data_IF_478820669359
#
_entry.id   IF_478820669359
#
_cell.length_a   1.000
_cell.length_b   1.000
_cell.length_c   1.000
_cell.angle_alpha   90.00
_cell.angle_beta   90.00
_cell.angle_gamma   90.00
#
_symmetry.space_group_name_H-M   'P 1'
#
loop_
_entity.id
_entity.type
_entity.pdbx_description
1 polymer ?
#
# COMPACT_ATOMS: atom_id res chain seq x y z
N UNK A 1 -12.14 5.67 29.39
CA UNK A 1 -12.72 5.94 28.12
C UNK A 1 -12.11 7.10 27.56
N UNK A 2 -11.77 6.82 26.19
CA UNK A 2 -10.86 7.65 25.16
C UNK A 2 -11.88 7.75 24.79
N UNK A 3 -11.98 9.05 24.43
CA UNK A 3 -13.01 9.65 23.70
C UNK A 3 -12.83 9.64 22.19
N UNK A 4 -13.61 8.49 21.26
CA UNK A 4 -13.08 8.75 19.51
C UNK A 4 -14.09 9.65 18.99
N UNK A 5 -14.79 10.24 19.83
CA UNK A 5 -15.78 11.84 19.24
C UNK A 5 -14.70 12.63 18.39
N UNK A 6 -14.88 13.00 17.17
CA UNK A 6 -14.17 13.66 16.11
C UNK A 6 -13.12 12.80 15.02
N UNK A 7 -12.98 11.68 15.04
CA UNK A 7 -12.00 10.88 14.44
C UNK A 7 -12.57 10.37 13.17
N UNK A 8 -12.80 10.90 11.96
CA UNK A 8 -13.53 10.27 10.79
C UNK A 8 -12.57 9.65 10.15
N UNK A 9 -12.35 8.43 9.94
CA UNK A 9 -12.13 6.91 9.13
C UNK A 9 -12.36 7.35 7.81
N UNK A 10 -11.24 6.69 7.00
CA UNK A 10 -12.23 7.24 5.84
C UNK A 10 -12.00 5.49 5.00
N UNK A 11 -11.67 4.17 5.55
CA UNK A 11 -12.23 3.26 5.09
C UNK A 11 -12.15 1.98 6.58
N UNK A 12 -13.76 1.31 5.60
CA UNK A 12 -14.13 0.64 6.93
C UNK A 12 -13.10 -0.82 6.74
N UNK A 13 -13.38 -1.79 8.27
CA UNK A 13 -13.25 -3.21 8.02
C UNK A 13 -14.12 -4.03 7.39
N UNK A 14 -13.22 -4.95 6.35
CA UNK A 14 -13.54 -5.56 5.53
C UNK A 14 -13.98 -4.81 4.44
N UNK A 15 -13.51 -3.57 4.21
CA UNK A 15 -13.51 -2.68 2.96
C UNK A 15 -12.40 -3.13 1.80
N UNK A 16 -13.17 -4.13 0.62
CA UNK A 16 -11.78 -3.67 -0.62
C UNK A 16 -11.33 -2.13 -0.93
N UNK A 17 -9.90 -1.90 -1.04
CA UNK A 17 -9.31 -1.25 -1.07
C UNK A 17 -7.93 -1.47 -2.15
N UNK A 18 -7.50 -0.57 -2.49
CA UNK A 18 -6.12 -0.78 -3.25
C UNK A 18 -4.86 -0.35 -2.45
N UNK A 19 -3.88 -0.98 -2.01
CA UNK A 19 -2.36 -1.09 -1.23
C UNK A 19 -1.09 -0.32 -1.92
N UNK A 20 -0.88 0.53 -1.90
CA UNK A 20 0.57 0.96 -2.07
C UNK A 20 1.12 -0.34 -1.69
N UNK A 21 2.40 -0.62 -2.55
CA UNK A 21 3.71 -1.25 -1.86
C UNK A 21 4.34 -0.57 -0.65
N UNK A 22 4.07 -0.80 0.53
CA UNK A 22 4.53 -0.53 1.49
C UNK A 22 6.20 -0.22 1.35
N UNK A 23 7.06 -1.23 1.10
CA UNK A 23 8.63 -1.14 0.97
C UNK A 23 9.34 0.14 0.26
N UNK A 24 10.01 1.06 0.29
CA UNK A 24 10.01 2.08 -0.20
C UNK A 24 11.72 1.65 -1.29
N UNK A 25 12.31 0.43 -0.98
CA UNK A 25 13.30 -0.27 -2.04
C UNK A 25 12.44 -0.52 -2.86
N UNK A 26 11.01 -1.27 -2.85
CA UNK A 26 10.14 -1.57 -4.14
C UNK A 26 10.07 -0.75 -5.08
N UNK A 27 9.42 -1.34 -6.49
CA UNK A 27 8.60 -0.59 -7.40
C UNK A 27 7.64 0.22 -6.73
N UNK A 28 6.94 0.93 -6.91
CA UNK A 28 6.00 1.79 -6.60
C UNK A 28 4.57 1.09 -7.51
N UNK A 29 3.48 0.09 -6.35
CA UNK A 29 2.62 -0.41 -7.45
C UNK A 29 1.65 -0.52 -6.63
N UNK A 30 0.28 -0.67 -6.90
CA UNK A 30 -0.86 -1.07 -6.52
C UNK A 30 -1.20 -2.21 -6.09
N UNK A 31 -1.49 -2.92 -4.78
CA UNK A 31 -2.20 -4.73 -4.67
C UNK A 31 -3.57 -4.06 -4.77
N UNK A 32 -4.36 -5.30 -4.77
CA UNK A 32 -5.72 -6.05 -4.51
C UNK A 32 -5.74 -5.66 -2.68
N UNK A 33 -6.54 -5.70 -1.95
CA UNK A 33 -6.29 -5.68 -0.52
C UNK A 33 -7.49 -5.40 -0.13
N UNK A 34 -7.82 -5.98 0.80
CA UNK A 34 -8.70 -5.31 2.04
C UNK A 34 -8.40 -4.79 3.00
N UNK A 35 -9.44 -3.94 4.16
CA UNK A 35 -8.96 -3.93 5.17
C UNK A 35 -9.50 -4.52 6.49
N UNK A 36 -8.45 -5.04 7.39
CA UNK A 36 -8.67 -5.43 8.34
C UNK A 36 -9.08 -5.37 9.42
N UNK A 37 -8.74 -4.35 9.98
CA UNK A 37 -8.55 -3.58 10.85
C UNK A 37 -8.01 -2.01 10.75
N UNK A 38 -8.75 -1.03 11.74
CA UNK A 38 -8.46 0.45 11.98
C UNK A 38 -8.14 0.65 13.38
N UNK A 39 -6.84 0.78 13.17
CA UNK A 39 -6.06 0.56 14.96
C UNK A 39 -5.73 2.56 14.80
N UNK A 40 -5.88 2.54 16.16
CA UNK A 40 -5.94 3.77 16.75
C UNK A 40 -4.78 3.98 17.63
N UNK A 41 -3.70 4.62 16.99
CA UNK A 41 -2.72 4.79 17.65
C UNK A 41 -2.36 6.54 18.23
N UNK A 42 -1.41 7.00 19.10
CA UNK A 42 -1.00 8.22 19.45
C UNK A 42 0.93 8.15 19.17
N UNK A 43 1.05 9.28 18.45
CA UNK A 43 2.48 9.74 18.89
C UNK A 43 2.90 9.74 20.17
N UNK A 44 4.63 9.88 19.82
CA UNK A 44 5.27 10.16 21.02
C UNK A 44 5.02 11.60 21.94
N UNK A 45 4.43 12.60 20.58
CA UNK A 45 3.50 13.88 21.49
C UNK A 45 1.95 13.84 21.59
N UNK A 46 1.26 12.49 21.93
CA UNK A 46 0.03 12.20 22.27
C UNK A 46 -0.87 12.66 21.09
N UNK A 47 -0.84 12.69 19.67
CA UNK A 47 -1.37 12.93 18.86
C UNK A 47 -1.95 11.78 18.55
N UNK A 48 -3.36 11.72 17.94
CA UNK A 48 -4.06 10.70 17.42
C UNK A 48 -3.50 10.39 15.89
N UNK A 49 -3.32 8.92 15.67
CA UNK A 49 -2.91 8.40 14.31
C UNK A 49 -3.49 7.39 14.00
N UNK A 50 -4.24 6.91 12.69
CA UNK A 50 -5.26 6.27 12.14
C UNK A 50 -3.89 5.53 11.60
N UNK A 51 -3.87 4.26 11.43
CA UNK A 51 -3.53 3.51 10.52
C UNK A 51 -4.52 2.31 10.59
N UNK A 52 -4.56 1.48 9.34
CA UNK A 52 -5.31 0.37 8.53
C UNK A 52 -4.13 -0.68 8.76
N UNK A 53 -5.01 -1.74 9.21
CA UNK A 53 -3.87 -3.24 9.09
C UNK A 53 -4.42 -3.79 7.67
N UNK A 54 -3.64 -4.47 6.58
CA UNK A 54 -3.91 -4.42 5.50
C UNK A 54 -3.59 -5.70 5.26
N UNK A 55 -4.28 -6.60 4.84
CA UNK A 55 -4.39 -7.79 3.94
C UNK A 55 -4.23 -8.04 2.48
N UNK A 56 -3.14 -7.99 1.67
CA UNK A 56 -2.90 -8.50 0.32
C UNK A 56 -3.31 -9.75 -0.51
N UNK A 57 -4.29 -9.31 -1.28
CA UNK A 57 -4.88 -10.56 -2.04
C UNK A 57 -4.30 -11.54 -2.31
N UNK A 58 -4.07 -12.58 -2.27
CA UNK A 58 -3.76 -13.93 -2.72
C UNK A 58 -2.04 -14.29 -1.89
N UNK A 59 -2.09 -13.32 -1.09
CA UNK A 59 -0.71 -13.74 -0.08
C UNK A 59 -1.11 -14.29 1.18
N UNK A 60 -0.20 -14.46 2.00
CA UNK A 60 0.04 -15.27 3.39
C UNK A 60 -0.30 -13.81 3.74
N UNK A 61 -1.08 -14.39 4.85
CA UNK A 61 -1.51 -13.49 6.26
C UNK A 61 0.04 -12.90 6.90
N UNK A 62 1.25 -13.29 7.02
CA UNK A 62 2.47 -13.14 7.05
C UNK A 62 2.19 -11.90 6.75
N UNK A 63 2.61 -11.37 5.44
CA UNK A 63 2.56 -10.41 4.96
C UNK A 63 1.68 -8.88 4.99
N UNK A 64 0.74 -9.45 6.33
CA UNK A 64 0.01 -8.26 6.34
C UNK A 64 0.60 -7.11 7.33
N UNK A 65 0.32 -5.70 6.64
CA UNK A 65 1.18 -5.04 7.15
C UNK A 65 -0.02 -3.61 7.79
N UNK A 66 0.20 -3.11 8.76
CA UNK A 66 -0.08 -1.73 9.40
C UNK A 66 0.56 -0.53 8.20
N UNK A 67 -0.57 -0.17 7.79
CA UNK A 67 0.21 1.13 6.81
C UNK A 67 -0.55 2.77 6.99
N UNK A 68 -0.51 3.65 6.68
CA UNK A 68 -1.10 5.13 7.24
C UNK A 68 -2.18 4.99 5.95
N UNK A 69 -2.87 5.93 6.52
CA UNK A 69 -3.99 6.36 4.90
C UNK A 69 -3.33 6.90 3.50
N UNK A 70 -2.12 7.35 3.39
CA UNK A 70 -1.86 7.62 2.25
C UNK A 70 -1.58 6.73 1.37
N UNK A 71 -1.25 5.23 2.51
CA UNK A 71 -0.61 4.45 0.87
C UNK A 71 -2.34 3.01 0.56
N UNK A 72 -3.48 3.92 0.87
CA UNK A 72 -4.21 2.60 1.02
C UNK A 72 -5.35 3.66 0.15
N UNK A 73 -5.99 3.44 -1.10
CA UNK A 73 -6.74 4.30 -1.85
C UNK A 73 -8.19 3.33 -2.00
N UNK A 74 -9.02 3.91 -2.51
CA UNK A 74 -10.58 3.35 -2.79
C UNK A 74 -10.53 2.17 -4.06
N UNK A 75 -11.43 1.52 -4.00
CA UNK A 75 -11.39 0.39 -5.42
C UNK A 75 -12.48 1.35 -6.18
N UNK A 76 -12.02 2.42 -6.66
CA UNK A 76 -12.38 3.01 -7.96
C UNK A 76 -11.86 2.56 -9.17
N UNK A 77 -12.50 2.93 -10.62
CA UNK A 77 -11.96 2.67 -11.52
C UNK A 77 -11.23 3.64 -12.15
N UNK A 78 -10.53 5.09 -11.50
CA UNK A 78 -10.11 5.74 -11.79
C UNK A 78 -8.26 5.16 -10.64
N UNK A 79 -8.35 4.70 -9.71
CA UNK A 79 -7.16 4.21 -9.02
C UNK A 79 -6.80 2.90 -9.43
N UNK A 80 -8.08 2.15 -10.38
CA UNK A 80 -7.82 0.72 -11.22
C UNK A 80 -6.69 1.23 -12.50
N UNK A 81 -7.01 2.52 -13.06
CA UNK A 81 -6.41 2.94 -14.02
C UNK A 81 -5.17 2.91 -13.65
N UNK A 82 -4.85 3.85 -12.43
CA UNK A 82 -3.42 4.18 -11.82
C UNK A 82 -2.65 2.74 -11.46
N UNK A 83 -3.07 1.56 -11.20
CA UNK A 83 -2.77 0.44 -10.66
C UNK A 83 -2.81 -0.11 -11.80
N UNK A 84 -2.96 -0.39 -13.10
CA UNK A 84 -2.15 -0.40 -14.50
C UNK A 84 -1.21 0.35 -14.92
N UNK A 85 -1.44 1.45 -14.76
CA UNK A 85 -0.22 2.21 -15.07
C UNK A 85 0.92 2.07 -14.28
N UNK A 86 1.09 1.54 -13.20
CA UNK A 86 2.00 1.90 -12.04
C UNK A 86 2.56 0.36 -12.23
N UNK A 87 1.91 -0.89 -12.94
CA UNK A 87 2.91 -2.40 -13.20
C UNK A 87 3.32 -1.99 -14.41
N UNK A 88 2.61 -1.32 -15.46
CA UNK A 88 3.45 -1.43 -16.60
C UNK A 88 4.58 -0.51 -16.49
N UNK A 89 4.70 0.76 -15.51
CA UNK A 89 5.95 1.02 -15.20
C UNK A 89 7.15 0.27 -15.09
N UNK A 90 6.93 -0.70 -13.81
CA UNK A 90 7.67 -1.28 -13.34
C UNK A 90 7.73 -2.78 -14.02
N UNK A 91 7.01 -3.06 -15.15
CA UNK A 91 7.97 -4.46 -15.89
C UNK A 91 8.56 -3.24 -16.44
N UNK A 92 8.41 -2.46 -17.09
CA UNK A 92 9.17 -1.36 -18.05
C UNK A 92 10.98 -1.69 -17.40
N UNK A 93 10.31 -0.72 -16.13
CA UNK A 93 12.10 -1.07 -15.46
C UNK A 93 12.89 -2.00 -15.48
N UNK A 94 12.02 -2.83 -15.03
CA UNK A 94 12.58 -4.42 -14.43
C UNK A 94 13.53 -4.55 -15.82
N UNK A 95 12.57 -5.21 -17.04
CA UNK A 95 13.30 -5.20 -18.54
C UNK A 95 14.23 -4.21 -18.58
N UNK A 96 14.60 -2.77 -18.55
CA UNK A 96 15.57 -2.10 -18.84
C UNK A 96 16.95 -2.33 -17.57
N UNK A 97 16.50 -2.90 -16.56
CA UNK A 97 17.76 -2.96 -15.93
C UNK A 97 18.31 -4.34 -16.52
N UNK A 98 17.56 -5.76 -16.68
CA UNK A 98 18.03 -6.84 -17.39
C UNK A 98 18.67 -6.50 -18.43
N UNK A 99 18.11 -6.08 -19.19
CA UNK A 99 18.78 -5.27 -20.80
C UNK A 99 20.27 -4.53 -20.75
N UNK A 100 20.42 -3.78 -19.17
CA UNK A 100 21.78 -2.79 -18.77
C UNK A 100 22.85 -3.76 -18.07
N UNK A 101 22.13 -5.49 -17.38
CA UNK A 101 23.10 -6.27 -16.73
C UNK A 101 24.27 -6.94 -18.28
N UNK A 102 23.27 -6.85 -19.32
CA UNK A 102 23.79 -7.26 -20.24
C UNK A 102 24.65 -7.19 -21.14
N UNK A 103 24.84 -5.44 -21.19
CA UNK A 103 25.86 -4.90 -22.31
C UNK A 103 26.78 -4.09 -21.37
N UNK A 104 26.70 -4.30 -20.12
CA UNK A 104 27.82 -3.68 -19.17
C UNK A 104 28.63 -4.53 -18.14
N UNK A 105 29.24 -5.83 -18.38
CA UNK A 105 30.03 -6.88 -17.76
C UNK A 105 31.31 -5.90 -17.99
N UNK A 106 32.32 -6.15 -17.18
CA UNK A 106 33.97 -6.03 -17.45
C UNK A 106 34.33 -6.97 -18.42
N UNK A 107 35.04 -6.85 -19.07
CA UNK A 107 35.97 -8.29 -19.63
C UNK A 107 37.13 -8.33 -18.48
#
# INVERSE_FOLDING_TARGET
MVSTRGVRVKFSEGERVLCYEPDPTKAKVLYDSKVLEVVFNKDGKGRKQIEYLIHFQGWNASWDRCVSEDFVLKDTDENRDLQRQLADKAQIKLSMKSNRVLIGGPL
#
